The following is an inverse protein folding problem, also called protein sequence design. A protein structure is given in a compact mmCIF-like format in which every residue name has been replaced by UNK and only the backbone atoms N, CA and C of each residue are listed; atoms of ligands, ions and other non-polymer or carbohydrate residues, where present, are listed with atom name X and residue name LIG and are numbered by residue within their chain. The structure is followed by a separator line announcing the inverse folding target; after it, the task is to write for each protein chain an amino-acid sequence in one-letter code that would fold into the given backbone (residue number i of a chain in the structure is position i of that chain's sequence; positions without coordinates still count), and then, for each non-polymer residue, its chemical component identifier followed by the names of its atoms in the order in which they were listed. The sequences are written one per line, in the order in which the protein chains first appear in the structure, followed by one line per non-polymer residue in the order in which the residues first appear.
data_IF_978986070131
#
_entry.id   IF_978986070131
#
_cell.length_a   1.000
_cell.length_b   1.000
_cell.length_c   1.000
_cell.angle_alpha   90.00
_cell.angle_beta   90.00
_cell.angle_gamma   90.00
#
_symmetry.space_group_name_H-M   'P 1'
#
loop_
_entity.id
_entity.type
_entity.pdbx_description
1 polymer ?
#
# COMPACT_ATOMS: atom_id res chain seq x y z
N UNK A 1 2.20 11.72 5.82
CA UNK A 1 2.87 11.37 4.55
C UNK A 1 1.63 11.81 3.83
N UNK A 2 1.94 12.65 2.39
CA UNK A 2 0.39 12.60 1.73
C UNK A 2 0.70 11.96 1.44
N UNK A 3 -0.84 11.25 1.23
CA UNK A 3 -1.63 10.25 0.45
C UNK A 3 -2.54 10.76 -0.10
N UNK A 4 -2.52 10.67 -1.89
CA UNK A 4 -3.04 11.53 -2.90
C UNK A 4 -2.79 11.05 -3.89
N UNK A 5 -3.28 11.71 -4.94
CA UNK A 5 -3.00 10.54 -6.82
C UNK A 5 -1.93 11.01 -6.91
N UNK A 6 -0.95 10.45 -7.53
CA UNK A 6 0.17 10.71 -7.89
C UNK A 6 0.40 11.54 -9.51
N UNK A 7 -0.79 10.73 -10.12
CA UNK A 7 -0.72 10.88 -11.32
C UNK A 7 -1.54 10.05 -12.47
N UNK A 8 -2.25 10.54 -13.48
CA UNK A 8 -2.53 9.79 -14.59
C UNK A 8 -2.51 8.52 -14.53
N UNK A 9 -1.15 8.20 -14.83
CA UNK A 9 -0.66 6.64 -15.33
C UNK A 9 -0.35 5.74 -13.57
N UNK A 10 -0.96 6.23 -12.58
CA UNK A 10 -0.52 5.60 -11.19
C UNK A 10 -1.00 3.97 -11.43
N UNK A 11 -2.39 3.52 -12.23
CA UNK A 11 -3.30 2.49 -12.41
C UNK A 11 -1.75 1.64 -13.29
N UNK A 12 -1.48 1.82 -14.21
CA UNK A 12 -0.44 1.37 -14.91
C UNK A 12 1.11 0.85 -14.51
N UNK A 13 1.33 1.75 -13.18
CA UNK A 13 2.71 1.81 -12.89
C UNK A 13 2.67 0.66 -11.49
N UNK A 14 3.75 0.54 -11.60
CA UNK A 14 4.24 -0.82 -10.77
C UNK A 14 5.76 0.20 -10.15
N UNK A 15 5.74 0.62 -8.92
CA UNK A 15 6.68 1.38 -7.80
C UNK A 15 6.72 0.34 -6.56
N UNK A 16 7.98 0.57 -6.17
CA UNK A 16 7.85 -0.24 -4.85
C UNK A 16 7.00 -0.22 -3.92
N UNK A 17 6.86 1.20 -3.83
CA UNK A 17 5.68 1.63 -2.68
C UNK A 17 4.89 2.83 -3.40
N UNK A 18 3.67 2.86 -2.89
CA UNK A 18 2.81 3.75 -3.39
C UNK A 18 1.37 3.66 -2.68
N UNK A 19 1.17 5.03 -2.04
CA UNK A 19 -0.26 5.00 -1.12
C UNK A 19 -0.80 6.44 -2.27
N UNK A 20 -2.30 5.42 -2.12
CA UNK A 20 -2.85 6.52 -3.13
C UNK A 20 -4.18 6.71 -1.99
N UNK A 21 -4.59 7.93 -2.21
CA UNK A 21 -6.18 7.93 -1.30
C UNK A 21 -7.40 7.70 -2.56
N UNK A 22 -8.37 7.50 -1.85
CA UNK A 22 -9.48 6.24 -2.63
C UNK A 22 -9.99 7.65 -2.84
N UNK A 23 -10.59 8.60 -1.86
CA UNK A 23 -11.74 9.55 -2.40
C UNK A 23 -10.25 11.61 -2.26
N UNK A 24 -9.81 11.57 -2.99
CA UNK A 24 -9.04 12.94 -2.97
C UNK A 24 -10.35 13.60 -3.30
N UNK A 25 -10.13 14.96 -2.53
CA UNK A 25 -10.62 16.14 -2.57
C UNK A 25 -9.74 17.42 -3.35
N UNK A 26 -10.56 18.14 -3.74
CA UNK A 26 -9.97 19.75 -4.23
C UNK A 26 -10.29 20.76 -2.74
N UNK A 27 -8.80 21.36 -2.84
CA UNK A 27 -8.37 22.21 -1.55
C UNK A 27 -9.67 23.23 -1.81
N UNK A 28 -10.51 23.94 -0.71
CA UNK A 28 -11.53 24.56 -1.01
C UNK A 28 -10.93 26.15 -0.94
N UNK A 29 -9.93 26.53 0.07
CA UNK A 29 -9.23 27.11 0.05
C UNK A 29 -7.77 26.99 -0.64
N UNK A 30 -7.68 27.72 -1.45
CA UNK A 30 -6.70 28.00 -2.45
C UNK A 30 -5.60 29.25 -2.65
N UNK A 31 -4.04 28.71 -3.17
CA UNK A 31 -3.67 30.07 -3.51
C UNK A 31 -3.62 29.82 -4.82
N UNK A 32 -3.21 31.31 -5.49
CA UNK A 32 -3.01 30.90 -6.99
C UNK A 32 -2.10 29.88 -7.73
N UNK A 33 -0.94 29.68 -6.82
CA UNK A 33 0.10 29.05 -6.84
C UNK A 33 -0.07 27.66 -7.39
N UNK A 34 -0.96 26.89 -6.64
CA UNK A 34 -1.77 25.40 -6.42
C UNK A 34 -2.42 25.43 -8.23
N UNK A 35 -3.15 26.56 -8.22
CA UNK A 35 -3.57 26.54 -9.93
C UNK A 35 -2.51 26.54 -11.08
N UNK A 36 -1.33 27.34 -10.86
CA UNK A 36 -0.49 27.72 -12.01
C UNK A 36 0.36 26.22 -11.97
N UNK A 37 0.68 25.41 -10.48
CA UNK A 37 0.82 24.03 -10.58
C UNK A 37 0.00 22.93 -11.03
N UNK A 38 -1.26 23.54 -11.35
CA UNK A 38 -2.17 22.49 -11.79
C UNK A 38 -2.38 21.32 -10.39
N UNK A 39 -2.39 21.39 -9.16
CA UNK A 39 -2.69 20.41 -8.26
C UNK A 39 -4.20 20.32 -7.77
N UNK A 40 -4.47 21.02 -8.50
CA UNK A 40 -5.84 21.28 -8.36
C UNK A 40 -6.84 19.92 -8.99
N UNK A 41 -5.98 19.35 -10.37
CA UNK A 41 -6.40 18.15 -11.07
C UNK A 41 -6.09 16.52 -10.14
N UNK A 42 -4.68 17.04 -9.06
CA UNK A 42 -4.37 15.76 -8.63
C UNK A 42 -4.18 16.64 -7.03
N UNK A 43 -5.53 16.40 -6.44
CA UNK A 43 -5.59 16.82 -5.04
C UNK A 43 -4.71 15.67 -3.94
N UNK A 44 -3.97 15.92 -2.73
CA UNK A 44 -3.42 15.13 -2.25
C UNK A 44 -4.18 15.38 -0.59
N UNK A 45 -5.57 15.05 -0.88
CA UNK A 45 -6.17 15.09 0.85
C UNK A 45 -7.35 15.31 0.80
N UNK A 46 -8.59 15.56 1.63
CA UNK A 46 -9.61 15.39 1.80
C UNK A 46 -9.97 16.67 2.66
N UNK A 47 -11.03 17.07 2.51
CA UNK A 47 -12.19 18.33 3.06
C UNK A 47 -12.47 17.79 4.31
N UNK A 48 -11.81 18.23 5.57
CA UNK A 48 -12.96 17.42 6.77
C UNK A 48 -13.51 18.57 7.30
N UNK A 49 -14.90 18.16 8.16
CA UNK A 49 -15.09 19.27 9.34
C UNK A 49 -14.66 19.52 10.32
N UNK A 50 -14.26 20.49 10.88
CA UNK A 50 -13.27 20.31 12.52
C UNK A 50 -13.88 21.10 13.24
N UNK A 51 -14.05 20.47 14.18
CA UNK A 51 -14.54 21.40 15.41
C UNK A 51 -13.48 21.47 16.48
N UNK A 52 -13.34 22.52 16.32
CA UNK A 52 -12.36 23.12 17.60
C UNK A 52 -12.61 23.48 18.85
N UNK A 53 -12.78 21.90 19.97
CA UNK A 53 -12.85 22.13 21.55
C UNK A 53 -12.57 21.28 21.89
N UNK A 54 -12.46 21.20 23.15
CA UNK A 54 -11.62 19.74 23.95
C UNK A 54 -12.72 18.99 24.14
N UNK A 55 -12.21 17.74 24.18
CA UNK A 55 -13.04 16.20 24.14
C UNK A 55 -12.34 15.13 25.07
N UNK A 56 -13.08 15.19 25.89
CA UNK A 56 -12.63 13.90 27.02
C UNK A 56 -10.84 13.53 27.62
N UNK A 57 -10.21 14.51 26.86
CA UNK A 57 -8.76 14.35 27.73
C UNK A 57 -8.06 13.63 26.71
N UNK A 58 -8.42 12.97 25.61
CA UNK A 58 -7.57 12.13 24.57
C UNK A 58 -6.86 12.73 23.43
N UNK A 59 -6.93 14.43 23.91
CA UNK A 59 -6.67 15.23 22.91
C UNK A 59 -5.50 16.43 23.48
N UNK A 60 -5.04 16.12 24.03
CA UNK A 60 -3.48 16.43 24.59
C UNK A 60 -2.14 16.37 23.36
N UNK A 61 -1.25 16.85 23.61
CA UNK A 61 -0.14 16.77 22.71
C UNK A 61 -0.39 16.72 21.48
N UNK A 62 -1.79 17.46 20.68
CA UNK A 62 -2.16 17.50 19.37
C UNK A 62 -3.16 16.15 18.93
N UNK A 63 -3.21 15.23 19.75
CA UNK A 63 -4.27 14.25 19.43
C UNK A 63 -5.32 14.61 18.80
N UNK A 64 -5.68 14.16 17.49
CA UNK A 64 -7.03 14.23 16.71
C UNK A 64 -8.37 13.24 17.23
N UNK A 65 -9.38 13.35 17.68
CA UNK A 65 -10.15 12.33 17.55
C UNK A 65 -11.03 12.57 16.75
N UNK A 66 -11.47 11.49 16.08
CA UNK A 66 -11.72 11.41 14.50
C UNK A 66 -13.28 10.38 14.48
N UNK A 67 -14.33 11.17 14.05
CA UNK A 67 -15.55 10.80 13.62
C UNK A 67 -15.72 9.22 13.14
N UNK A 68 -16.04 8.13 13.91
CA UNK A 68 -16.44 6.74 13.58
C UNK A 68 -16.86 6.16 12.45
N UNK A 69 -17.98 7.30 11.98
CA UNK A 69 -18.79 6.70 10.55
C UNK A 69 -18.48 7.69 9.78
N UNK A 70 -17.88 8.99 10.15
CA UNK A 70 -16.70 9.25 8.90
C UNK A 70 -15.73 8.40 8.32
N UNK A 71 -14.95 7.66 8.82
CA UNK A 71 -14.14 6.70 8.49
C UNK A 71 -14.88 5.87 7.91
N UNK A 72 -15.88 5.06 8.76
CA UNK A 72 -16.68 3.61 8.10
C UNK A 72 -17.24 4.30 6.52
N UNK A 73 -18.02 5.63 6.53
CA UNK A 73 -18.30 6.08 5.26
C UNK A 73 -16.98 6.08 3.95
N UNK A 74 -15.47 6.46 4.35
CA UNK A 74 -14.74 6.28 3.36
C UNK A 74 -13.70 7.82 4.09
N UNK A 75 -13.75 8.36 4.95
CA UNK A 75 -12.89 9.35 5.49
C UNK A 75 -11.58 8.44 5.74
N UNK A 76 -10.25 9.17 5.09
CA UNK A 76 -8.89 8.90 5.07
C UNK A 76 -8.98 7.65 4.63
N UNK A 77 -9.48 6.92 3.93
CA UNK A 77 -9.28 5.19 3.07
C UNK A 77 -8.33 5.79 2.43
N UNK A 78 -7.34 4.42 2.52
CA UNK A 78 -6.13 4.85 1.73
C UNK A 78 -5.78 3.33 1.11
N UNK A 79 -5.03 3.67 -0.07
CA UNK A 79 -4.14 1.90 -0.58
C UNK A 79 -3.37 2.39 -0.69
N UNK A 80 -2.43 0.84 -0.06
CA UNK A 80 -0.86 0.75 -0.10
C UNK A 80 -0.91 -0.47 -1.13
N UNK A 81 0.20 0.11 -2.31
CA UNK A 81 0.62 -0.69 -3.29
C UNK A 81 2.28 -0.70 -2.79
N UNK A 82 2.71 -2.13 -2.98
CA UNK A 82 4.04 -2.41 -2.73
C UNK A 82 4.49 -4.10 -3.20
N UNK A 83 5.53 -3.49 -4.55
CA UNK A 83 5.72 -4.43 -5.73
C UNK A 83 6.38 -5.24 -4.91
N UNK A 84 6.44 -6.09 -5.41
CA UNK A 84 7.63 -7.73 -5.64
C UNK A 84 8.22 -8.05 -6.25
N UNK A 85 9.31 -7.74 -6.65
CA UNK A 85 9.73 -8.41 -8.13
C UNK A 85 10.69 -9.74 -7.45
N UNK A 86 10.42 -10.86 -8.46
CA UNK A 86 11.28 -11.60 -8.98
C UNK A 86 11.66 -12.21 -10.36
N UNK A 87 13.05 -11.97 -10.16
CA UNK A 87 14.19 -12.11 -11.56
C UNK A 87 14.39 -13.96 -11.63
N UNK A 88 14.59 -14.46 -12.83
CA UNK A 88 14.77 -15.77 -13.03
C UNK A 88 16.09 -15.12 -13.52
N UNK A 89 17.31 -16.18 -13.11
CA UNK A 89 18.63 -15.65 -13.14
C UNK A 89 18.97 -17.07 -13.75
N UNK A 90 20.35 -16.79 -15.44
CA UNK A 90 20.64 -18.14 -15.71
C UNK A 90 22.06 -17.89 -15.30
N UNK A 91 22.67 -19.25 -14.97
CA UNK A 91 24.26 -19.31 -14.92
C UNK A 91 24.96 -19.37 -15.58
N UNK A 92 25.99 -19.75 -15.56
CA UNK A 92 27.04 -19.72 -16.28
C UNK A 92 27.44 -20.86 -17.38
N UNK A 93 27.04 -21.95 -16.00
CA UNK A 93 26.91 -23.66 -16.52
C UNK A 93 25.54 -24.10 -17.37
N UNK A 94 24.81 -22.83 -17.99
CA UNK A 94 23.74 -22.75 -18.74
C UNK A 94 22.34 -23.43 -18.26
N UNK A 95 22.59 -23.78 -16.63
CA UNK A 95 21.15 -24.07 -16.00
C UNK A 95 20.54 -22.32 -15.98
N UNK A 96 19.31 -22.53 -15.75
CA UNK A 96 18.22 -21.55 -15.34
C UNK A 96 17.56 -21.90 -14.05
N UNK A 97 17.27 -20.51 -13.43
CA UNK A 97 15.85 -20.50 -12.44
C UNK A 97 14.56 -21.25 -12.99
N UNK A 98 13.68 -22.48 -12.50
CA UNK A 98 12.39 -22.29 -13.30
C UNK A 98 11.50 -21.93 -11.69
N UNK A 99 10.76 -22.15 -12.62
CA UNK A 99 9.32 -21.51 -11.72
C UNK A 99 8.58 -23.06 -12.07
N UNK A 100 7.69 -23.82 -10.68
CA UNK A 100 7.41 -25.24 -11.26
C UNK A 100 5.94 -24.93 -10.17
N UNK A 101 4.53 -25.48 -11.12
CA UNK A 101 3.59 -25.49 -10.39
C UNK A 101 3.60 -25.92 -8.98
N UNK A 102 2.32 -25.60 -8.32
CA UNK A 102 1.86 -26.03 -7.01
C UNK A 102 1.91 -27.07 -6.50
N UNK A 103 2.27 -27.56 -5.40
CA UNK A 103 2.69 -29.06 -4.89
C UNK A 103 1.56 -29.59 -4.22
N UNK A 104 0.75 -29.93 -4.64
CA UNK A 104 -0.45 -30.88 -4.63
C UNK A 104 -0.16 -32.01 -4.12
N UNK A 105 -0.63 -32.35 -2.63
CA UNK A 105 -0.45 -33.81 -2.09
C UNK A 105 -1.32 -34.60 -2.04
N UNK A 106 -1.14 -35.92 -2.99
CA UNK A 106 -1.69 -37.08 -3.22
C UNK A 106 -3.17 -37.51 -2.78
N UNK A 107 -2.54 -37.42 -1.34
CA UNK A 107 -3.83 -38.03 0.01
C UNK A 107 -5.58 -37.29 -0.30
N UNK A 108 -4.97 -35.53 -0.58
CA UNK A 108 -5.77 -34.80 -0.05
C UNK A 108 -6.23 -34.46 -1.74
N UNK A 109 -5.48 -34.61 -2.71
CA UNK A 109 -5.79 -33.90 -4.13
C UNK A 109 -5.73 -32.52 -4.06
N UNK A 110 -5.55 -31.68 -2.99
CA UNK A 110 -5.41 -30.22 -2.20
C UNK A 110 -4.15 -29.70 -2.24
N UNK A 111 -3.19 -28.29 -2.78
CA UNK A 111 -2.62 -27.89 -2.75
C UNK A 111 -1.70 -27.55 -1.33
N UNK A 112 -0.86 -27.54 -0.78
CA UNK A 112 -0.39 -27.22 0.25
C UNK A 112 -0.78 -26.07 0.72
N UNK A 113 -1.19 -25.31 1.93
CA UNK A 113 -1.74 -23.98 2.19
C UNK A 113 -0.60 -22.88 2.20
N UNK A 114 0.09 -23.03 1.56
CA UNK A 114 1.48 -22.17 1.13
C UNK A 114 1.33 -21.44 -0.23
N UNK A 115 0.67 -23.20 -0.95
CA UNK A 115 0.36 -22.86 -2.55
C UNK A 115 -0.59 -22.88 -2.78
N UNK A 116 -1.99 -22.46 -1.94
CA UNK A 116 -3.11 -22.01 -2.03
C UNK A 116 -3.37 -21.61 -3.07
N UNK A 117 -2.55 -20.26 -3.13
CA UNK A 117 -2.76 -18.95 -4.04
C UNK A 117 -2.18 -18.94 -5.29
N UNK A 118 -1.56 -20.02 -5.30
CA UNK A 118 -0.96 -20.21 -7.20
C UNK A 118 -1.39 -20.87 -8.11
N UNK A 119 -1.19 -20.10 -8.66
CA UNK A 119 -1.89 -20.78 -10.48
C UNK A 119 -1.07 -21.77 -10.97
N UNK A 120 -1.85 -22.84 -11.68
CA UNK A 120 -0.84 -23.97 -12.09
C UNK A 120 0.56 -23.74 -12.87
N UNK A 121 0.99 -22.46 -13.21
CA UNK A 121 1.91 -21.84 -13.94
C UNK A 121 3.15 -21.74 -12.04
N UNK A 122 2.68 -21.75 -11.10
CA UNK A 122 3.47 -21.40 -10.05
C UNK A 122 3.37 -19.83 -9.63
N UNK A 123 2.35 -19.08 -10.13
CA UNK A 123 2.60 -17.87 -9.79
C UNK A 123 1.51 -17.92 -9.56
N UNK A 124 1.16 -16.46 -8.28
CA UNK A 124 -0.41 -16.11 -7.85
C UNK A 124 -1.32 -15.35 -8.80
N UNK A 125 -2.55 -16.01 -8.89
CA UNK A 125 -3.66 -15.44 -9.27
C UNK A 125 -3.88 -13.77 -9.40
N UNK A 126 -4.52 -12.85 -10.42
CA UNK A 126 -4.94 -12.03 -9.91
C UNK A 126 -6.26 -11.82 -9.16
N UNK A 127 -6.20 -10.96 -7.98
CA UNK A 127 -7.45 -10.87 -7.12
C UNK A 127 -7.63 -11.65 -6.48
N UNK A 128 -6.53 -12.90 -6.10
CA UNK A 128 -6.87 -13.38 -4.48
C UNK A 128 -6.09 -12.91 -3.32
N UNK A 129 -6.37 -12.96 -2.65
CA UNK A 129 -5.83 -12.52 -1.23
C UNK A 129 -5.22 -13.38 -0.71
N UNK A 130 -3.60 -12.65 0.02
CA UNK A 130 -2.73 -13.57 -0.01
C UNK A 130 -2.38 -13.43 1.39
N UNK A 131 -2.34 -14.12 2.16
CA UNK A 131 -2.02 -14.16 3.96
C UNK A 131 -0.46 -14.55 4.53
N UNK A 132 -0.52 -14.42 5.04
CA UNK A 132 1.52 -14.00 5.73
C UNK A 132 1.84 -15.95 5.60
N UNK A 133 2.75 -15.72 5.23
CA UNK A 133 4.01 -17.24 4.74
C UNK A 133 3.17 -17.60 3.26
N UNK A 134 2.40 -17.35 2.80
CA UNK A 134 2.25 -17.62 1.70
C UNK A 134 2.74 -17.33 0.07
N UNK A 135 3.19 -18.27 -0.08
CA UNK A 135 3.91 -18.16 -1.73
C UNK A 135 3.05 -17.28 -2.86
N UNK A 136 3.99 -16.39 -2.97
CA UNK A 136 3.65 -15.78 -4.21
C UNK A 136 4.02 -15.60 -5.62
N UNK A 137 5.40 -16.71 -5.63
CA UNK A 137 6.16 -17.33 -6.69
C UNK A 137 6.53 -18.19 -6.42
N UNK A 138 6.46 -19.50 -7.20
CA UNK A 138 6.86 -20.86 -6.80
C UNK A 138 8.34 -21.12 -7.43
N UNK A 139 9.59 -20.63 -7.12
CA UNK A 139 10.72 -20.53 -7.54
C UNK A 139 11.72 -21.60 -7.28
N UNK A 140 12.51 -22.39 -8.06
CA UNK A 140 13.42 -23.16 -7.88
C UNK A 140 14.59 -22.70 -8.22
N UNK A 141 15.71 -23.03 -8.08
CA UNK A 141 16.89 -22.12 -8.22
C UNK A 141 17.91 -23.99 -8.20
N UNK A 142 18.94 -24.40 -9.12
CA UNK A 142 19.73 -25.41 -9.30
C UNK A 142 20.89 -25.48 -8.58
N UNK A 143 20.92 -26.08 -7.55
CA UNK A 143 21.84 -26.44 -6.61
C UNK A 143 23.27 -26.22 -6.94
N UNK A 144 23.63 -26.51 -8.16
CA UNK A 144 25.08 -26.54 -8.96
C UNK A 144 25.47 -25.11 -9.49
N UNK A 145 25.06 -24.15 -8.75
CA UNK A 145 25.04 -22.85 -8.80
C UNK A 145 26.00 -22.25 -9.84
N UNK A 146 27.32 -22.64 -8.94
CA UNK A 146 29.01 -22.41 -8.71
C UNK A 146 29.63 -23.16 -9.94
N UNK A 147 29.46 -24.14 -10.20
CA UNK A 147 30.86 -25.27 -11.16
C UNK A 147 30.68 -24.98 -12.75
N UNK A 148 31.56 -24.64 -13.37
CA UNK A 148 31.50 -24.64 -15.01
C UNK A 148 31.36 -26.00 -15.51
N UNK A 149 31.00 -25.33 -16.76
CA UNK A 149 30.26 -26.42 -17.71
C UNK A 149 31.55 -27.39 -17.67
N UNK A 150 33.48 -27.23 -17.61
CA UNK A 150 33.97 -27.97 -17.32
C UNK A 150 34.60 -28.63 -16.27
N UNK A 151 33.83 -28.24 -14.77
CA UNK A 151 34.40 -29.01 -13.51
C UNK A 151 33.39 -29.90 -13.51
N UNK A 152 32.32 -30.09 -14.58
CA UNK A 152 30.74 -31.39 -14.52
C UNK A 152 30.88 -32.12 -14.96
N UNK A 153 32.19 -31.82 -16.20
CA UNK A 153 32.79 -32.80 -17.18
C UNK A 153 33.55 -33.98 -16.63
N UNK A 154 34.52 -33.17 -15.89
CA UNK A 154 35.80 -34.08 -15.01
C UNK A 154 35.45 -34.61 -13.89
N UNK A 155 34.25 -34.10 -13.20
CA UNK A 155 33.34 -34.75 -11.89
C UNK A 155 32.55 -36.14 -12.35
N UNK A 156 31.74 -36.20 -14.09
CA UNK A 156 30.86 -36.89 -14.81
C UNK A 156 31.67 -37.93 -15.16
N UNK A 157 33.19 -38.08 -15.19
CA UNK A 157 34.25 -39.27 -15.57
C UNK A 157 34.65 -39.69 -14.25
N UNK A 158 34.17 -39.62 -13.03
CA UNK A 158 35.12 -40.79 -12.09
C UNK A 158 33.67 -41.37 -11.18
N UNK A 159 32.48 -41.14 -11.62
CA UNK A 159 31.30 -41.68 -11.24
C UNK A 159 30.29 -42.05 -12.40
N UNK A 160 30.17 -43.05 -12.89
CA UNK A 160 29.73 -43.55 -13.80
C UNK A 160 27.63 -43.60 -14.15
N UNK A 161 27.74 -41.98 -13.59
CA UNK A 161 26.20 -41.69 -13.68
C UNK A 161 25.78 -41.35 -14.87
N UNK A 162 25.06 -41.23 -15.24
CA UNK A 162 24.37 -40.87 -16.57
C UNK A 162 23.14 -39.65 -16.00
N UNK A 163 23.54 -38.81 -16.86
CA UNK A 163 22.25 -37.62 -16.65
C UNK A 163 21.41 -37.74 -15.17
N UNK A 164 22.32 -37.22 -14.31
CA UNK A 164 21.52 -36.54 -13.06
C UNK A 164 21.02 -35.41 -13.01
N UNK A 165 19.89 -34.93 -12.85
CA UNK A 165 19.38 -33.68 -12.88
C UNK A 165 19.88 -33.15 -12.20
N UNK A 166 20.47 -31.84 -11.83
CA UNK A 166 20.75 -31.20 -10.95
C UNK A 166 19.67 -31.03 -9.86
N UNK A 167 19.38 -31.35 -8.57
CA UNK A 167 18.62 -31.03 -7.47
C UNK A 167 18.09 -29.87 -7.51
N UNK A 168 17.19 -29.33 -7.85
CA UNK A 168 16.60 -28.12 -7.78
C UNK A 168 16.23 -27.11 -6.33
N UNK A 169 16.82 -26.67 -5.78
CA UNK A 169 16.72 -26.07 -4.71
C UNK A 169 15.28 -25.07 -4.96
N UNK A 170 14.61 -25.31 -3.96
CA UNK A 170 13.04 -24.28 -3.12
C UNK A 170 13.99 -23.19 -3.30
N UNK A 171 13.58 -21.87 -3.67
CA UNK A 171 13.83 -20.54 -2.86
C UNK A 171 12.79 -19.65 -3.76
N UNK A 172 11.46 -19.55 -3.06
CA UNK A 172 10.28 -18.93 -2.96
C UNK A 172 10.02 -17.35 -2.82
N UNK A 173 9.43 -16.98 -3.57
CA UNK A 173 8.71 -15.60 -2.89
C UNK A 173 7.92 -15.78 -1.99
N UNK A 174 8.19 -15.38 -0.96
CA UNK A 174 6.95 -15.94 0.10
C UNK A 174 6.35 -14.42 0.89
N UNK A 175 5.05 -14.22 0.96
CA UNK A 175 4.59 -12.79 1.51
C UNK A 175 4.86 -12.65 2.98
N UNK A 176 5.38 -11.67 3.83
CA UNK A 176 6.24 -11.92 5.13
C UNK A 176 5.39 -10.20 5.80
N UNK A 177 4.01 -10.39 5.34
CA UNK A 177 3.68 -8.79 5.53
C UNK A 177 2.67 -9.75 6.90
N UNK A 178 2.11 -9.25 8.53
CA UNK A 178 1.20 -9.45 8.80
C UNK A 178 -0.16 -9.25 8.35
N UNK A 179 -0.81 -8.10 7.70
CA UNK A 179 -1.78 -7.70 7.09
C UNK A 179 -2.02 -8.55 5.42
N UNK A 180 -3.21 -8.99 5.59
CA UNK A 180 -3.58 -9.60 4.21
C UNK A 180 -3.38 -8.82 3.04
N UNK A 181 -2.76 -8.98 1.60
CA UNK A 181 -2.95 -8.24 0.75
C UNK A 181 -3.86 -9.15 -0.52
N UNK A 182 -4.42 -7.93 -1.26
CA UNK A 182 -5.31 -8.73 -2.53
C UNK A 182 -3.87 -8.75 -3.85
N UNK A 183 -3.60 -9.77 -4.63
CA UNK A 183 -2.86 -9.34 -6.08
C UNK A 183 -3.71 -8.38 -6.86
N UNK A 184 -3.09 -7.05 -7.16
CA UNK A 184 -3.53 -6.17 -8.25
C UNK A 184 -2.93 -6.59 -9.72
N UNK A 185 -2.05 -6.84 -9.53
CA UNK A 185 -1.51 -6.73 -10.88
C UNK A 185 0.15 -8.07 -10.98
N UNK A 186 0.07 -9.16 -11.90
CA UNK A 186 1.11 -9.57 -12.52
C UNK A 186 1.61 -9.46 -13.63
N UNK A 187 2.82 -8.94 -13.57
CA UNK A 187 3.34 -8.75 -15.15
C UNK A 187 5.00 -9.13 -15.20
N UNK A 188 4.73 -10.24 -16.26
CA UNK A 188 5.95 -10.78 -17.03
C UNK A 188 6.67 -9.90 -17.81
N UNK A 189 7.77 -9.71 -17.74
CA UNK A 189 8.95 -8.94 -18.43
C UNK A 189 10.33 -9.91 -18.71
N UNK A 190 10.59 -9.88 -19.81
CA UNK A 190 11.94 -10.68 -19.98
C UNK A 190 13.10 -9.54 -19.95
N UNK A 191 14.05 -9.31 -19.74
CA UNK A 191 15.33 -8.65 -20.38
C UNK A 191 15.90 -8.56 -21.80
N UNK A 192 16.94 -7.89 -22.50
CA UNK A 192 17.59 -7.99 -23.25
C UNK A 192 18.22 -9.44 -23.50
N UNK A 193 18.81 -9.94 -22.12
CA UNK A 193 19.64 -11.59 -21.85
C UNK A 193 18.65 -12.41 -21.68
N UNK A 194 17.15 -12.27 -21.65
CA UNK A 194 16.51 -13.30 -22.19
C UNK A 194 16.11 -14.28 -20.75
N UNK A 195 16.46 -13.13 -19.74
CA UNK A 195 15.94 -13.18 -18.44
C UNK A 195 14.76 -13.31 -17.61
N UNK A 196 13.47 -13.90 -17.59
CA UNK A 196 11.87 -13.81 -17.45
C UNK A 196 12.22 -13.01 -15.77
N UNK A 197 11.74 -11.73 -16.07
CA UNK A 197 11.67 -11.23 -14.64
C UNK A 197 10.10 -11.01 -14.20
N UNK A 198 9.40 -11.50 -12.80
CA UNK A 198 7.87 -11.59 -12.64
C UNK A 198 8.02 -10.32 -11.63
N UNK A 199 7.32 -9.17 -11.69
CA UNK A 199 6.60 -8.14 -10.83
C UNK A 199 5.47 -8.44 -10.17
N UNK A 200 5.15 -8.62 -9.35
CA UNK A 200 3.67 -8.41 -8.81
C UNK A 200 3.40 -7.12 -7.78
N UNK A 201 2.10 -6.93 -8.01
CA UNK A 201 1.59 -5.96 -7.54
C UNK A 201 0.82 -6.20 -6.51
N UNK A 202 0.77 -5.74 -4.98
CA UNK A 202 0.40 -6.46 -4.10
C UNK A 202 -0.35 -5.35 -3.98
N UNK A 203 -1.99 -5.74 -3.65
CA UNK A 203 -2.30 -3.88 -3.03
C UNK A 203 -3.13 -3.99 -1.37
N UNK A 204 -3.15 -3.22 -0.56
CA UNK A 204 -3.65 -3.13 0.81
C UNK A 204 -4.70 -1.99 0.81
N UNK A 205 -5.51 -2.40 1.08
CA UNK A 205 -6.90 -1.47 1.69
C UNK A 205 -6.65 -1.04 3.06
N UNK A 206 -6.10 0.15 3.83
CA UNK A 206 -6.20 0.54 4.90
C UNK A 206 -7.09 1.48 5.24
N UNK A 207 -8.12 1.11 6.42
CA UNK A 207 -8.81 2.43 7.29
C UNK A 207 -7.61 2.89 8.01
N UNK A 208 -8.10 4.28 8.41
CA UNK A 208 -7.18 5.32 9.57
C UNK A 208 -7.73 4.08 10.60
N UNK A 209 -6.58 3.56 11.69
CA UNK A 209 -6.72 3.47 12.54
C UNK A 209 -6.08 4.39 13.79
N UNK A 210 -6.48 3.55 15.21
CA UNK A 210 -5.75 4.34 16.45
C UNK A 210 -3.73 4.89 15.82
N UNK A 211 -3.37 5.90 16.47
CA UNK A 211 -2.03 6.26 15.72
C UNK A 211 -1.47 6.54 14.57
N UNK A 212 -2.66 7.08 13.76
CA UNK A 212 -2.47 7.09 12.04
C UNK A 212 -2.00 8.78 12.35
N UNK A 213 -1.48 9.20 11.54
CA UNK A 213 -0.82 10.29 11.19
C UNK A 213 -1.39 11.14 10.35
N UNK A 214 -1.98 12.02 10.87
CA UNK A 214 -2.65 13.07 10.24
C UNK A 214 -2.00 14.55 10.21
N UNK A 215 -1.99 15.41 8.97
CA UNK A 215 -1.67 16.91 8.94
C UNK A 215 -2.20 17.52 8.19
N UNK A 216 -2.37 18.87 9.31
CA UNK A 216 -3.18 20.24 8.02
C UNK A 216 -2.06 20.74 7.13
N UNK A 217 -2.49 21.26 6.32
CA UNK A 217 -1.64 22.46 5.51
C UNK A 217 -0.34 23.16 6.23
N UNK A 218 -1.05 23.77 7.47
CA UNK A 218 -0.10 25.18 8.14
C UNK A 218 0.50 23.96 9.22
N UNK A 219 1.11 22.66 8.96
CA UNK A 219 2.32 22.30 10.06
C UNK A 219 1.94 22.19 11.02
N UNK A 220 0.45 22.00 11.43
CA UNK A 220 -0.09 21.24 12.54
C UNK A 220 -0.24 19.88 12.11
N UNK A 221 0.47 18.87 12.61
CA UNK A 221 0.89 16.73 12.68
C UNK A 221 -0.18 16.90 14.21
N UNK A 222 -0.71 16.14 14.00
CA UNK A 222 -1.97 15.36 14.74
C UNK A 222 -1.87 13.77 14.73
N UNK A 223 -1.40 13.00 15.73
CA UNK A 223 -1.99 11.71 15.82
C UNK A 223 -3.69 11.14 16.08
N UNK A 224 -3.88 9.92 15.65
CA UNK A 224 -5.55 9.65 15.96
C UNK A 224 -5.40 9.34 17.40
N UNK A 225 -5.97 9.81 18.15
CA UNK A 225 -5.89 10.07 19.82
C UNK A 225 -6.92 9.01 20.06
N UNK A 226 -8.35 8.97 19.14
CA UNK A 226 -9.57 8.39 19.82
C UNK A 226 -10.42 8.22 18.38
N UNK A 227 -11.30 7.50 18.79
CA UNK A 227 -12.40 6.90 17.34
C UNK A 227 -13.83 6.94 18.67
N UNK A 228 -14.16 8.14 18.06
CA UNK A 228 -16.17 8.01 18.84
C UNK A 228 -17.02 8.15 17.95
N UNK A 229 -17.85 7.16 18.16
CA UNK A 229 -19.29 6.96 18.02
C UNK A 229 -19.46 8.31 16.97
N UNK A 230 -20.54 8.83 15.71
CA UNK A 230 -21.24 9.53 15.82
C UNK A 230 -22.30 9.89 16.82
N UNK A 231 -22.63 8.99 17.07
CA UNK A 231 -23.93 9.60 18.36
C UNK A 231 -23.24 10.38 19.32
N UNK A 232 -22.11 10.41 20.16
CA UNK A 232 -21.25 11.23 21.30
C UNK A 232 -20.71 11.97 20.58
N UNK A 233 -20.70 12.17 19.35
CA UNK A 233 -20.10 13.41 18.75
C UNK A 233 -20.72 15.05 18.79
N UNK A 234 -20.40 16.12 19.26
CA UNK A 234 -21.40 17.37 19.21
C UNK A 234 -21.99 17.40 17.94
N UNK A 235 -23.03 17.94 17.87
CA UNK A 235 -23.97 18.78 16.23
C UNK A 235 -24.08 20.15 16.67
N UNK A 236 -24.48 20.76 15.85
CA UNK A 236 -25.10 21.60 15.77
C UNK A 236 -26.21 22.09 15.23
N UNK A 237 -27.38 23.63 15.93
CA UNK A 237 -28.64 23.21 15.30
C UNK A 237 -29.39 22.69 14.23
N UNK A 238 -27.99 22.43 13.26
CA UNK A 238 -28.40 21.78 11.54
C UNK A 238 -28.00 20.52 11.55
N UNK A 239 -27.45 20.04 12.86
CA UNK A 239 -27.26 18.29 12.72
C UNK A 239 -25.90 18.02 11.74
N UNK A 240 -25.03 19.04 11.84
CA UNK A 240 -23.66 18.72 11.25
C UNK A 240 -23.22 18.50 12.58
N UNK A 241 -22.36 16.97 12.40
CA UNK A 241 -21.36 16.38 13.65
C UNK A 241 -19.87 16.62 12.55
N UNK A 242 -19.27 17.26 13.24
CA UNK A 242 -17.17 17.18 12.90
C UNK A 242 -16.98 15.83 12.79
N UNK A 243 -15.77 15.78 11.55
CA UNK A 243 -14.90 14.39 11.22
C UNK A 243 -13.93 14.44 12.13
N UNK A 244 -13.60 15.40 12.37
CA UNK A 244 -12.31 15.57 13.08
C UNK A 244 -12.81 16.53 14.34
N UNK A 245 -11.95 16.32 15.30
CA UNK A 245 -12.29 17.29 16.75
C UNK A 245 -10.34 17.67 16.74
N UNK A 246 -10.42 18.80 16.56
CA UNK A 246 -8.79 19.66 17.21
C UNK A 246 -9.34 20.62 18.58
N UNK A 247 -7.85 20.41 19.22
CA UNK A 247 -8.01 20.61 20.64
C UNK A 247 -7.27 22.46 20.49
N UNK A 248 -8.39 23.53 20.97
CA UNK A 248 -7.79 24.73 20.69
C UNK A 248 -6.83 25.12 21.19
N UNK A 249 -6.02 23.87 22.30
CA UNK A 249 -4.53 24.37 23.14
C UNK A 249 -3.69 24.63 22.02
N UNK A 250 -3.28 24.00 20.78
CA UNK A 250 -2.61 23.59 19.96
C UNK A 250 -2.20 25.02 18.88
N UNK A 251 -3.66 26.31 19.03
CA UNK A 251 -3.30 27.27 17.87
C UNK A 251 -3.02 28.40 19.03
N UNK A 252 -3.12 28.95 20.04
CA UNK A 252 -2.19 29.72 20.82
C UNK A 252 -0.38 29.61 20.76
N UNK A 253 -0.26 28.65 20.90
CA UNK A 253 1.22 28.14 21.12
C UNK A 253 1.82 28.29 20.21
N UNK A 254 1.20 27.96 18.81
CA UNK A 254 1.99 27.99 17.69
C UNK A 254 1.73 29.26 16.66
N UNK A 255 1.30 30.19 17.30
CA UNK A 255 0.33 31.09 16.36
C UNK A 255 -0.07 30.81 15.13
N UNK A 256 -0.46 29.79 14.60
CA UNK A 256 -0.87 29.23 13.41
C UNK A 256 -2.38 29.96 13.16
N UNK A 257 -2.69 31.41 13.04
CA UNK A 257 -3.23 32.17 12.52
C UNK A 257 -4.05 31.68 11.37
N UNK A 258 -3.64 31.54 10.26
CA UNK A 258 -3.78 31.07 9.15
C UNK A 258 -4.91 29.70 8.88
N UNK A 259 -4.88 29.09 10.18
CA UNK A 259 -5.60 27.65 10.02
C UNK A 259 -7.09 28.04 10.27
N UNK A 260 -7.26 29.09 10.92
CA UNK A 260 -8.54 29.58 11.65
C UNK A 260 -9.19 30.60 10.33
N UNK A 261 -8.08 31.26 9.59
CA UNK A 261 -8.71 31.76 8.24
C UNK A 261 -8.90 30.72 7.10
N UNK A 262 -8.01 29.91 7.33
CA UNK A 262 -8.55 28.75 6.52
C UNK A 262 -10.26 28.20 6.67
N UNK A 263 -10.41 28.11 7.83
CA UNK A 263 -11.59 27.21 8.56
C UNK A 263 -12.94 28.05 7.80
N UNK A 264 -12.45 29.74 8.13
CA UNK A 264 -13.42 30.75 7.91
C UNK A 264 -14.25 31.10 6.43
N UNK A 265 -12.62 30.92 5.79
CA UNK A 265 -12.64 30.85 4.42
C UNK A 265 -13.27 29.65 3.87
N UNK A 266 -13.24 28.60 4.21
CA UNK A 266 -13.29 27.31 3.37
C UNK A 266 -15.17 27.74 3.88
N UNK A 267 -15.57 27.46 5.17
CA UNK A 267 -17.35 27.54 5.65
C UNK A 267 -18.11 28.51 4.58
N UNK A 268 -17.18 30.03 4.37
CA UNK A 268 -17.56 30.54 3.50
C UNK A 268 -17.87 30.67 1.99
N UNK A 269 -16.72 30.04 1.50
CA UNK A 269 -16.85 29.41 0.26
C UNK A 269 -17.44 28.30 -0.38
N UNK A 270 -18.36 27.41 0.59
CA UNK A 270 -19.02 26.37 0.65
C UNK A 270 -20.68 27.13 0.48
N UNK A 271 -21.15 28.00 1.47
CA UNK A 271 -22.21 28.40 1.15
C UNK A 271 -22.30 28.86 0.00
N UNK A 272 -21.40 30.13 -0.28
CA UNK A 272 -21.28 31.12 -1.55
C UNK A 272 -21.21 29.97 -2.91
N UNK A 273 -21.01 28.99 -2.98
CA UNK A 273 -20.57 28.35 -4.15
C UNK A 273 -19.46 28.58 -4.66
N UNK A 274 -18.50 29.07 -4.44
CA UNK A 274 -17.20 30.02 -4.32
C UNK A 274 -15.82 28.87 -3.84
N UNK A 275 -15.13 28.96 -4.71
CA UNK A 275 -13.50 28.72 -3.89
C UNK A 275 -12.68 29.99 -3.59
N UNK A 276 -12.09 30.02 -2.65
CA UNK A 276 -11.66 31.54 -1.79
C UNK A 276 -10.01 30.87 -2.15
#
# INVERSE_FOLDING_TARGET
CFRGAIGYNQSQRCDTLLYLLVYPQRHLVKTRTIELINLEKLPAGQNAIVGVMSYSGYDIEDALILNKASLDRGFGRCIVYKKQVVSMKRYPNQTCDKIKGPLINIDTKKPKWEHEVLDMDGIVGVGEIVENKQVLVNKYTPSSTTMTLAEQQSSATAAGNVFAEPEDKETPLIYRNPVPACIEKVMLTSNHEDMFIVKLLTRQTRRPEIGDKFSSRHGQKGVCGLIVQQEDMPFNDYGMCPDIIMNPHGYPSRMTIGKLIELLGGKAGVLEGKFQ
#
